data_IF_826400945712
#
_entry.id   IF_826400945712
#
_cell.length_a   1.000
_cell.length_b   1.000
_cell.length_c   1.000
_cell.angle_alpha   90.00
_cell.angle_beta   90.00
_cell.angle_gamma   90.00
#
_symmetry.space_group_name_H-M   'P 1'
#
loop_
_entity.id
_entity.type
_entity.pdbx_description
1 polymer ?
#
# COMPACT_ATOMS: atom_id res chain seq x y z
N UNK A 1 -8.84 19.48 -7.05
CA UNK A 1 -8.58 18.77 -7.25
C UNK A 1 -7.49 18.86 -6.54
N UNK A 2 -7.02 18.58 -6.86
CA UNK A 2 -6.52 18.79 -6.67
C UNK A 2 -5.34 18.25 -7.32
N UNK A 3 -5.27 18.38 -7.03
CA UNK A 3 -4.84 17.90 -7.84
C UNK A 3 -3.64 17.07 -7.54
N UNK A 4 -3.03 16.90 -7.05
CA UNK A 4 -2.06 16.86 -6.80
C UNK A 4 -1.47 16.18 -7.92
N UNK A 5 -0.40 16.24 -8.70
CA UNK A 5 0.05 15.00 -9.73
C UNK A 5 0.25 13.81 -9.48
N UNK A 6 -0.98 13.25 -9.12
CA UNK A 6 -1.13 11.79 -8.92
C UNK A 6 -1.23 11.02 -9.95
N UNK A 7 -0.74 9.39 -9.88
CA UNK A 7 -0.47 8.96 -11.29
C UNK A 7 -2.22 8.74 -11.80
N UNK A 8 -2.09 9.13 -13.17
CA UNK A 8 -3.64 9.36 -13.61
C UNK A 8 -4.06 10.57 -13.65
N UNK A 9 -3.31 11.23 -13.11
CA UNK A 9 -4.25 13.02 -12.77
C UNK A 9 -4.48 13.47 -13.84
N UNK A 10 -2.98 13.68 -14.93
CA UNK A 10 -2.85 14.17 -15.88
C UNK A 10 -3.82 14.07 -16.72
N UNK A 11 -4.52 13.44 -17.03
CA UNK A 11 -5.73 12.80 -18.39
C UNK A 11 -7.24 13.55 -17.71
N UNK A 12 -7.36 13.96 -16.50
CA UNK A 12 -8.55 14.74 -16.32
C UNK A 12 -9.20 13.82 -15.72
N UNK A 13 -8.67 12.30 -15.40
CA UNK A 13 -9.82 11.60 -14.82
C UNK A 13 -9.37 11.19 -13.33
N UNK A 14 -9.93 10.94 -12.39
CA UNK A 14 -9.65 11.14 -11.13
C UNK A 14 -9.72 10.08 -10.84
N UNK A 15 -8.51 9.32 -10.47
CA UNK A 15 -8.48 7.98 -9.60
C UNK A 15 -8.37 7.96 -8.09
N UNK A 16 -9.07 7.05 -7.50
CA UNK A 16 -9.18 6.99 -6.03
C UNK A 16 -7.58 6.29 -5.54
N UNK A 17 -7.15 7.48 -4.78
CA UNK A 17 -5.39 7.77 -4.15
C UNK A 17 -5.79 7.77 -3.17
N UNK A 18 -5.15 7.14 -1.92
CA UNK A 18 -4.99 6.71 -0.54
C UNK A 18 -3.36 7.07 -0.50
N UNK A 19 -3.51 7.47 1.52
CA UNK A 19 -1.84 7.49 1.36
C UNK A 19 -1.67 6.34 2.06
N UNK A 20 -0.63 5.65 2.36
CA UNK A 20 -0.26 4.97 3.59
C UNK A 20 0.57 5.80 4.24
N UNK A 21 0.58 5.19 5.56
CA UNK A 21 1.08 5.60 7.04
C UNK A 21 1.17 4.38 7.84
N UNK A 22 1.04 3.26 7.93
CA UNK A 22 0.96 2.18 8.83
C UNK A 22 2.51 1.92 9.97
N UNK A 23 1.80 2.05 10.81
CA UNK A 23 2.91 0.97 12.00
C UNK A 23 3.29 -0.65 11.65
N UNK A 24 4.25 -1.43 12.46
CA UNK A 24 4.25 -2.49 12.51
C UNK A 24 3.65 -3.21 13.62
N UNK A 25 2.58 -2.55 14.54
CA UNK A 25 1.60 -3.26 14.96
C UNK A 25 0.02 -3.32 14.60
N UNK A 26 -0.22 -2.23 14.23
CA UNK A 26 -1.51 -1.73 13.55
C UNK A 26 -1.57 -2.41 11.90
N UNK A 27 -2.69 -2.75 11.18
CA UNK A 27 -3.14 -3.08 9.98
C UNK A 27 -3.80 -1.79 10.01
N UNK A 28 -3.55 -1.08 8.42
CA UNK A 28 -4.11 -0.20 8.09
C UNK A 28 -5.24 -0.99 6.51
N UNK A 29 -6.09 -0.64 6.86
CA UNK A 29 -7.32 -1.25 5.74
C UNK A 29 -7.03 -0.05 4.18
N UNK A 30 -6.74 -0.65 3.30
CA UNK A 30 -7.00 -0.05 2.18
C UNK A 30 -8.44 0.07 1.51
N UNK A 31 -8.66 -1.53 1.44
CA UNK A 31 -10.04 -1.29 0.70
C UNK A 31 -10.15 -2.81 1.38
N UNK A 32 -11.99 -2.70 1.51
CA UNK A 32 -12.53 -3.42 1.98
C UNK A 32 -13.98 -3.72 1.16
N UNK A 33 -14.29 -4.60 0.49
CA UNK A 33 -15.27 -4.72 -0.35
C UNK A 33 -16.47 -5.72 0.05
N UNK A 34 -17.34 -5.87 -0.08
CA UNK A 34 -18.19 -7.30 -0.05
C UNK A 34 -18.28 -8.18 -0.99
N UNK A 35 -18.63 -8.12 -2.21
CA UNK A 35 -18.59 -8.73 -3.54
C UNK A 35 -18.04 -9.11 -4.22
N UNK A 36 -17.09 -8.07 -5.11
CA UNK A 36 -16.18 -7.96 -5.62
C UNK A 36 -15.01 -7.68 -5.38
N UNK A 37 -13.72 -8.04 -5.68
CA UNK A 37 -12.48 -7.73 -5.65
C UNK A 37 -12.48 -6.58 -6.73
N UNK A 38 -11.27 -6.08 -6.25
CA UNK A 38 -10.41 -4.64 -6.98
C UNK A 38 -8.82 -5.18 -7.07
N UNK A 39 -8.63 -4.59 -7.92
CA UNK A 39 -6.99 -4.43 -8.48
C UNK A 39 -6.70 -2.68 -7.87
N UNK A 40 -5.81 -2.97 -6.73
CA UNK A 40 -5.28 -2.00 -6.09
C UNK A 40 -3.32 -1.98 -6.42
N UNK A 41 -2.86 -0.99 -6.80
CA UNK A 41 -1.47 -0.62 -7.06
C UNK A 41 -1.08 0.24 -5.72
N UNK A 42 0.19 -0.48 -4.81
CA UNK A 42 0.54 -0.42 -3.90
C UNK A 42 2.14 0.04 -3.98
N UNK A 43 2.48 1.12 -3.28
CA UNK A 43 3.94 2.04 -3.82
C UNK A 43 4.60 2.27 -2.03
N UNK A 44 5.74 1.30 -2.19
CA UNK A 44 6.06 1.65 -0.57
C UNK A 44 7.30 3.10 -0.95
N UNK A 45 7.00 4.07 -0.62
CA UNK A 45 7.50 5.19 -0.33
C UNK A 45 8.43 5.80 0.30
N UNK A 46 8.48 4.87 1.30
CA UNK A 46 8.96 5.31 2.73
C UNK A 46 10.25 5.96 2.35
N UNK A 47 10.92 6.58 3.08
CA UNK A 47 12.12 7.69 2.48
C UNK A 47 13.56 7.40 3.48
N UNK A 48 13.29 5.98 4.32
CA UNK A 48 14.19 4.95 4.47
C UNK A 48 15.03 4.46 4.27
N UNK A 49 16.11 3.92 4.64
CA UNK A 49 17.16 2.74 4.13
C UNK A 49 16.64 1.52 3.79
N UNK A 50 16.32 1.91 2.07
CA UNK A 50 16.15 0.66 1.55
C UNK A 50 16.29 -0.79 2.14
N UNK A 51 17.60 -1.09 2.73
CA UNK A 51 18.06 -2.46 3.32
C UNK A 51 17.66 -2.37 4.12
N UNK A 52 16.77 -1.91 5.35
CA UNK A 52 16.32 -1.90 6.77
C UNK A 52 15.22 -2.94 6.69
N UNK A 53 14.98 -4.05 6.85
CA UNK A 53 13.53 -5.15 6.84
C UNK A 53 12.82 -4.60 7.16
N UNK A 54 12.81 -3.26 8.44
CA UNK A 54 11.16 -2.71 8.89
C UNK A 54 10.57 -1.58 8.20
N UNK A 55 11.27 -2.02 7.19
CA UNK A 55 11.11 -0.50 6.16
C UNK A 55 10.00 -0.72 4.94
N UNK A 56 10.13 -2.30 4.78
CA UNK A 56 9.25 -3.05 4.08
C UNK A 56 7.65 -2.78 4.56
N UNK A 57 7.06 -3.10 3.23
CA UNK A 57 6.08 -3.05 3.93
C UNK A 57 4.95 -4.28 3.23
N UNK A 58 4.15 -4.87 4.29
CA UNK A 58 3.69 -6.34 4.55
C UNK A 58 2.05 -5.90 3.75
N UNK A 59 1.64 -6.83 2.67
CA UNK A 59 0.65 -6.66 2.52
C UNK A 59 -0.46 -7.52 2.64
N UNK A 60 -1.53 -8.06 3.22
CA UNK A 60 -2.05 -8.81 3.29
C UNK A 60 -3.78 -8.72 2.45
N UNK A 61 -3.93 -9.78 1.94
CA UNK A 61 -4.85 -9.77 0.53
C UNK A 61 -5.55 -11.37 1.31
N UNK A 62 -6.86 -10.89 1.86
CA UNK A 62 -8.15 -11.78 2.21
C UNK A 62 -7.74 -12.78 2.88
N UNK A 63 -6.92 -12.26 3.73
CA UNK A 63 -6.66 -12.66 5.14
C UNK A 63 -4.63 -12.98 4.91
N UNK A 64 -4.92 -13.70 6.29
CA UNK A 64 -3.29 -13.69 6.73
C UNK A 64 -2.69 -15.22 5.83
N UNK A 65 -3.31 -15.54 5.45
CA UNK A 65 -2.27 -16.91 4.61
C UNK A 65 -2.06 -16.10 3.30
N UNK A 66 -2.47 -15.04 2.47
CA UNK A 66 -1.83 -14.60 1.61
C UNK A 66 -1.15 -13.04 1.85
N UNK A 67 0.45 -13.17 1.66
CA UNK A 67 0.87 -11.50 2.47
C UNK A 67 2.14 -11.49 1.35
N UNK A 68 2.12 -10.25 0.74
CA UNK A 68 2.90 -9.79 -0.16
C UNK A 68 4.18 -8.90 0.61
N UNK A 69 5.40 -9.03 0.44
CA UNK A 69 6.41 -7.97 0.47
C UNK A 69 6.61 -6.64 -0.37
N UNK A 70 6.52 -5.49 -0.02
CA UNK A 70 6.57 -4.62 -0.96
C UNK A 70 7.92 -3.49 -0.39
N UNK A 71 9.23 -4.19 -0.79
CA UNK A 71 10.61 -3.09 -0.33
C UNK A 71 10.40 -1.56 -0.95
N UNK A 72 10.97 -0.97 -0.21
CA UNK A 72 11.08 0.94 -0.20
C UNK A 72 11.56 0.93 -1.65
N UNK A 73 10.29 1.74 -2.84
CA UNK A 73 10.99 2.29 -3.64
C UNK A 73 10.26 1.00 -5.01
N UNK A 74 9.67 0.35 -3.83
CA UNK A 74 8.95 -0.93 -5.37
C UNK A 74 7.46 -0.69 -5.36
N UNK A 75 6.36 -1.26 -6.22
CA UNK A 75 4.84 -1.01 -6.40
C UNK A 75 4.60 -2.48 -6.49
N UNK A 76 3.31 -2.85 -6.46
CA UNK A 76 2.94 -4.38 -6.63
C UNK A 76 1.00 -4.06 -6.83
N UNK A 77 0.78 -5.03 -7.49
CA UNK A 77 -0.53 -4.88 -7.84
C UNK A 77 -1.15 -5.95 -7.40
N UNK A 78 -2.12 -5.93 -6.15
CA UNK A 78 -2.76 -6.89 -6.02
C UNK A 78 -4.56 -7.07 -6.38
N UNK A 79 -4.80 -8.05 -5.72
CA UNK A 79 -6.32 -8.14 -6.18
C UNK A 79 -6.90 -9.07 -5.08
N UNK A 80 -7.84 -8.64 -4.29
CA UNK A 80 -9.06 -9.18 -3.48
C UNK A 80 -9.70 -8.13 -3.12
N UNK A 81 -10.57 -8.87 -2.34
CA UNK A 81 -11.58 -8.39 -1.10
C UNK A 81 -11.40 -7.30 -0.51
N UNK A 82 -10.17 -7.80 0.24
CA UNK A 82 -9.81 -6.88 1.65
C UNK A 82 -8.39 -6.93 1.33
N UNK A 83 -7.77 -5.68 1.80
CA UNK A 83 -6.65 -5.58 1.49
C UNK A 83 -6.19 -4.63 2.39
N UNK A 84 -5.06 -4.89 3.33
CA UNK A 84 -4.41 -4.48 4.60
C UNK A 84 -2.86 -4.30 4.25
N UNK A 85 -2.21 -3.24 4.80
CA UNK A 85 -1.10 -2.64 5.13
C UNK A 85 -0.04 -2.88 6.54
N UNK A 86 0.61 -3.38 7.09
CA UNK A 86 1.44 -2.76 7.83
C UNK A 86 2.75 -2.55 7.17
N UNK A 87 3.85 -2.23 8.67
CA UNK A 87 5.05 -2.28 8.49
C UNK A 87 5.61 -3.43 8.48
N UNK A 88 6.91 -4.07 8.06
CA UNK A 88 7.62 -5.37 8.30
C UNK A 88 8.44 -4.86 9.77
N UNK A 89 8.67 -5.92 10.07
CA UNK A 89 9.62 -6.47 11.73
C UNK A 89 10.82 -6.17 11.18
N UNK A 90 11.70 -5.73 12.40
CA UNK A 90 12.88 -6.07 12.60
C UNK A 90 14.18 -5.26 12.41
N UNK A 91 13.28 -3.59 11.95
CA UNK A 91 14.31 -2.65 11.90
C UNK A 91 14.27 -1.61 12.36
N UNK A 92 14.62 -0.45 12.85
CA UNK A 92 14.70 0.65 13.29
C UNK A 92 13.55 1.33 13.30
N UNK A 93 13.19 1.54 12.00
CA UNK A 93 12.38 2.16 11.77
C UNK A 93 10.62 1.44 12.18
N UNK A 94 9.41 1.76 12.63
CA UNK A 94 8.21 1.47 12.93
C UNK A 94 7.22 1.64 12.07
N UNK A 95 7.59 2.31 11.13
CA UNK A 95 6.57 3.04 10.29
C UNK A 95 6.91 2.76 8.27
N UNK A 96 5.84 2.98 7.85
CA UNK A 96 6.08 2.56 6.44
C UNK A 96 5.03 3.71 5.66
N UNK A 97 5.25 4.37 4.55
CA UNK A 97 4.52 5.57 3.79
C UNK A 97 5.09 5.11 2.48
N UNK A 98 3.67 5.78 2.19
CA UNK A 98 3.28 5.36 0.26
C UNK A 98 1.95 5.96 0.06
N UNK A 99 1.45 5.11 -1.23
CA UNK A 99 0.20 5.72 -1.37
C UNK A 99 -0.21 4.10 -2.09
N UNK A 100 -1.35 4.26 -2.60
CA UNK A 100 -2.30 3.24 -3.38
C UNK A 100 -3.22 4.14 -3.84
N UNK A 101 -3.32 3.52 -5.50
CA UNK A 101 -4.36 3.51 -6.22
C UNK A 101 -5.02 2.63 -6.81
N UNK A 102 -6.35 2.68 -7.07
CA UNK A 102 -7.50 1.84 -7.86
C UNK A 102 -6.86 1.09 -9.32
N UNK A 103 -6.61 0.33 -9.38
CA UNK A 103 -6.27 -0.12 -11.16
C UNK A 103 -7.48 -0.45 -11.77
N UNK A 104 -8.04 -1.68 -11.21
CA UNK A 104 -9.31 -2.05 -11.51
C UNK A 104 -10.74 -2.65 -10.90
#
# INVERSE_FOLDING_TARGET
>A
MAKGPLPGDGVGIQVPVGRIGADRVHWQTIFHARDKPSIYRIHNGSAHNAADPGNAMIVEVDGAKRTVRVNVGTSVDVMGKKIRVKAGTGGETPRVEGWYVLVS
#
